data_IF_833826261873
#
_entry.id   IF_833826261873
#
_cell.length_a   1.000
_cell.length_b   1.000
_cell.length_c   1.000
_cell.angle_alpha   90.00
_cell.angle_beta   90.00
_cell.angle_gamma   90.00
#
_symmetry.space_group_name_H-M   'P 1'
#
loop_
_entity.id
_entity.type
_entity.pdbx_description
1 polymer ?
#
# COMPACT_ATOMS: atom_id res chain seq x y z
N UNK A 1 -7.29 -3.04 22.84
CA UNK A 1 -6.12 -2.25 21.28
C UNK A 1 -6.44 -2.76 20.53
N UNK A 2 -6.52 -2.49 18.94
CA UNK A 2 -6.14 -2.42 17.76
C UNK A 2 -4.60 -2.20 17.38
N UNK A 3 -4.22 -3.10 16.61
CA UNK A 3 -2.78 -2.71 16.04
C UNK A 3 -2.78 -2.63 14.72
N UNK A 4 -2.38 -1.63 13.85
CA UNK A 4 -1.81 -2.02 12.48
C UNK A 4 -0.33 -2.06 12.18
N UNK A 5 -0.33 -2.66 11.51
CA UNK A 5 1.22 -3.58 10.66
C UNK A 5 1.49 -3.47 9.15
N UNK A 6 2.43 -3.09 8.99
CA UNK A 6 3.10 -2.96 7.72
C UNK A 6 4.26 -3.58 7.53
N UNK A 7 4.39 -4.54 6.86
CA UNK A 7 5.49 -5.09 6.19
C UNK A 7 5.95 -5.18 5.18
N UNK A 8 6.67 -4.96 4.68
CA UNK A 8 8.07 -5.45 3.27
C UNK A 8 8.22 -6.44 3.04
N UNK A 9 8.07 -7.02 2.27
CA UNK A 9 8.19 -8.33 2.02
C UNK A 9 9.11 -8.45 0.51
N UNK A 10 10.67 -9.48 0.56
CA UNK A 10 10.74 -9.51 -0.96
C UNK A 10 10.46 -11.02 -1.41
N UNK A 11 10.32 -11.11 -2.79
CA UNK A 11 10.60 -12.72 -2.75
C UNK A 11 12.24 -12.84 -3.80
N UNK A 12 12.07 -13.88 -4.32
CA UNK A 12 13.27 -14.16 -5.37
C UNK A 12 14.37 -14.11 -4.49
N UNK A 13 14.88 -13.90 -3.28
CA UNK A 13 16.04 -13.70 -2.75
C UNK A 13 17.07 -14.69 -2.56
N UNK A 14 18.58 -15.21 -3.36
CA UNK A 14 18.88 -16.75 -3.51
C UNK A 14 19.35 -16.80 -2.61
N UNK A 15 19.92 -17.47 -1.51
CA UNK A 15 20.50 -17.85 -0.22
C UNK A 15 20.66 -19.25 0.18
N UNK A 16 21.40 -19.89 1.12
CA UNK A 16 21.47 -20.51 1.64
C UNK A 16 19.99 -21.07 2.75
N UNK A 17 19.93 -22.70 2.12
CA UNK A 17 18.86 -23.48 3.31
C UNK A 17 19.22 -24.52 4.20
N UNK A 18 18.80 -24.54 5.28
CA UNK A 18 18.97 -25.77 5.87
C UNK A 18 18.21 -26.47 5.58
N UNK A 19 18.85 -27.87 5.19
CA UNK A 19 17.64 -29.21 5.05
C UNK A 19 17.72 -29.72 6.34
N UNK A 20 16.69 -29.60 7.28
CA UNK A 20 17.03 -30.73 8.27
C UNK A 20 16.30 -32.03 8.34
N UNK A 21 15.90 -32.37 7.10
CA UNK A 21 15.63 -33.74 6.53
C UNK A 21 16.27 -34.38 5.85
N UNK A 22 17.34 -34.12 5.47
CA UNK A 22 18.27 -35.02 4.29
C UNK A 22 19.85 -35.54 4.76
N UNK A 23 19.58 -34.87 6.09
CA UNK A 23 21.55 -34.87 6.77
C UNK A 23 22.32 -34.57 6.08
N UNK A 24 22.27 -33.26 5.04
CA UNK A 24 22.63 -32.66 4.04
C UNK A 24 22.57 -31.03 5.07
N UNK A 25 23.80 -30.57 5.25
CA UNK A 25 23.52 -29.30 6.45
C UNK A 25 22.98 -28.05 5.26
N UNK A 26 23.49 -28.19 4.20
CA UNK A 26 23.03 -27.04 3.15
C UNK A 26 22.47 -28.06 2.13
N UNK A 27 21.55 -27.34 1.70
CA UNK A 27 21.09 -27.26 0.10
C UNK A 27 21.85 -26.36 -0.72
N UNK A 28 22.40 -26.49 -1.27
CA UNK A 28 23.15 -25.14 -2.65
C UNK A 28 22.77 -23.89 -2.21
N UNK A 29 23.75 -23.30 -2.19
CA UNK A 29 23.35 -21.58 -1.27
C UNK A 29 22.28 -20.89 -2.97
N UNK A 30 21.83 -21.58 -3.38
CA UNK A 30 20.75 -21.32 -4.54
C UNK A 30 19.42 -21.17 -3.99
N UNK A 31 19.08 -21.93 -3.02
CA UNK A 31 17.59 -21.97 -2.94
C UNK A 31 17.22 -20.50 -2.94
N UNK A 32 15.65 -20.73 -3.31
CA UNK A 32 14.66 -19.19 -3.52
C UNK A 32 14.01 -18.76 -2.47
N UNK A 33 14.53 -17.82 -1.50
CA UNK A 33 13.14 -17.55 -0.51
C UNK A 33 12.48 -16.64 -0.75
N UNK A 34 10.87 -16.39 -0.71
CA UNK A 34 10.19 -15.46 -1.15
C UNK A 34 9.75 -15.66 0.25
N UNK A 35 8.63 -13.97 0.36
CA UNK A 35 8.25 -13.73 1.23
C UNK A 35 9.39 -13.50 2.62
N UNK A 36 10.40 -12.72 2.38
CA UNK A 36 11.23 -12.73 3.44
C UNK A 36 10.92 -11.11 3.76
N UNK A 37 11.46 -11.16 5.31
CA UNK A 37 11.09 -9.49 5.59
C UNK A 37 12.14 -8.80 5.13
N UNK A 38 11.62 -7.85 5.29
CA UNK A 38 12.69 -6.32 4.86
C UNK A 38 12.83 -5.41 5.63
N UNK A 39 11.32 -5.19 6.03
CA UNK A 39 11.62 -3.68 6.98
C UNK A 39 9.98 -3.98 7.47
N UNK A 40 9.74 -3.09 9.05
CA UNK A 40 8.45 -3.12 9.57
C UNK A 40 8.17 -1.32 9.35
N UNK A 41 7.08 -0.94 9.13
CA UNK A 41 7.04 0.70 8.31
C UNK A 41 6.31 1.33 9.90
N UNK A 42 5.33 0.07 10.95
CA UNK A 42 5.11 0.41 11.85
C UNK A 42 5.98 -0.26 12.90
N UNK A 43 6.78 -0.29 12.51
CA UNK A 43 7.85 -0.92 14.09
C UNK A 43 7.43 -2.42 14.44
N UNK A 44 7.78 -3.31 15.19
CA UNK A 44 7.79 -4.61 15.22
C UNK A 44 6.52 -4.81 16.23
N UNK A 45 5.73 -4.20 16.62
CA UNK A 45 4.22 -4.17 17.43
C UNK A 45 3.30 -3.58 17.09
N UNK A 46 3.56 -2.80 15.86
CA UNK A 46 2.13 -2.32 15.21
C UNK A 46 1.93 -0.93 15.68
N UNK A 47 1.01 -0.10 14.88
CA UNK A 47 0.47 0.79 15.53
C UNK A 47 -0.48 0.80 15.96
N UNK A 48 -0.77 1.56 17.04
CA UNK A 48 -1.82 0.93 17.68
C UNK A 48 -3.50 2.46 17.50
N UNK A 49 -4.55 1.68 16.97
CA UNK A 49 -5.64 2.05 16.55
C UNK A 49 -6.56 1.86 18.00
N UNK A 50 -6.73 3.37 17.93
CA UNK A 50 -7.82 3.29 19.19
C UNK A 50 -9.07 3.26 18.74
N UNK A 51 -9.65 2.99 19.80
CA UNK A 51 -11.08 2.00 19.88
C UNK A 51 -12.10 3.28 18.89
N UNK A 52 -12.50 2.66 17.94
CA UNK A 52 -13.20 2.88 16.76
C UNK A 52 -14.56 2.44 17.19
N UNK A 53 -15.39 3.91 15.92
CA UNK A 53 -17.24 2.94 16.72
C UNK A 53 -17.11 2.51 14.84
N UNK A 54 -18.11 1.76 15.25
CA UNK A 54 -18.64 0.99 13.69
C UNK A 54 -18.79 1.61 12.92
N UNK A 55 -18.38 1.76 11.40
CA UNK A 55 -18.44 3.13 10.16
C UNK A 55 -17.55 4.00 10.30
N UNK A 56 -16.33 4.16 11.07
CA UNK A 56 -15.43 5.28 11.07
C UNK A 56 -14.16 4.56 10.25
N UNK A 57 -13.92 5.51 9.60
CA UNK A 57 -13.02 5.29 8.51
C UNK A 57 -11.53 6.35 9.22
N UNK A 58 -10.51 5.50 9.32
CA UNK A 58 -8.80 5.54 9.90
C UNK A 58 -8.87 6.03 8.07
N UNK A 59 -7.46 6.60 7.91
CA UNK A 59 -6.78 7.08 7.09
C UNK A 59 -5.34 7.54 7.97
N UNK A 60 -4.37 6.88 7.27
CA UNK A 60 -3.28 6.76 7.50
C UNK A 60 -2.13 6.94 6.38
N UNK A 61 -1.26 7.62 6.57
CA UNK A 61 -0.54 7.86 5.18
C UNK A 61 1.33 6.90 6.08
N UNK A 62 1.91 6.41 5.38
CA UNK A 62 2.97 5.54 5.36
C UNK A 62 4.03 5.81 4.29
N UNK A 63 5.55 6.28 5.07
CA UNK A 63 6.47 6.21 3.46
C UNK A 63 7.59 5.95 4.06
N UNK A 64 8.33 5.48 3.14
CA UNK A 64 9.57 4.20 3.39
C UNK A 64 10.96 4.94 2.23
N UNK A 65 12.16 5.52 2.40
CA UNK A 65 13.20 5.92 1.71
C UNK A 65 13.65 3.71 1.72
N UNK A 66 13.35 3.54 0.52
CA UNK A 66 14.17 2.42 -0.17
C UNK A 66 15.63 2.76 0.11
N UNK A 67 16.21 1.74 1.02
CA UNK A 67 17.79 1.80 1.02
C UNK A 67 17.97 0.31 -0.38
N UNK A 68 19.40 1.04 -0.86
CA UNK A 68 19.98 -0.53 -1.98
C UNK A 68 20.14 -1.71 -1.40
N UNK A 69 20.63 -1.78 -0.17
CA UNK A 69 20.02 -3.04 0.40
C UNK A 69 19.91 -2.96 1.86
N UNK A 70 19.84 -4.42 2.11
CA UNK A 70 19.48 -4.22 3.60
C UNK A 70 20.55 -5.46 4.25
N UNK A 71 21.32 -5.27 4.76
CA UNK A 71 22.71 -6.60 5.55
C UNK A 71 23.34 -7.24 4.36
N UNK A 72 23.58 -6.24 3.45
CA UNK A 72 24.20 -6.52 2.30
C UNK A 72 23.45 -7.05 1.14
N UNK A 73 22.05 -7.74 1.70
CA UNK A 73 21.35 -8.22 0.55
C UNK A 73 20.13 -7.39 -0.09
N UNK A 74 20.90 -7.03 -1.58
CA UNK A 74 19.99 -6.13 -2.27
C UNK A 74 18.52 -5.70 -2.60
N UNK A 75 17.88 -4.60 -2.33
CA UNK A 75 16.31 -4.47 -2.84
C UNK A 75 15.98 -4.65 -4.06
N UNK A 76 15.00 -5.29 -4.64
CA UNK A 76 15.03 -5.09 -5.65
C UNK A 76 13.29 -4.84 -5.87
N UNK A 77 12.65 -3.71 -6.34
CA UNK A 77 12.32 -3.46 -6.61
C UNK A 77 10.42 -3.84 -6.98
N UNK A 78 10.63 -4.56 -8.25
CA UNK A 78 10.05 -5.68 -8.21
C UNK A 78 9.85 -6.54 -7.69
N UNK A 79 10.45 -7.15 -6.71
CA UNK A 79 10.15 -8.19 -5.93
C UNK A 79 9.45 -7.79 -4.35
N UNK A 80 9.55 -6.71 -4.29
CA UNK A 80 9.14 -6.19 -3.17
C UNK A 80 7.12 -6.81 -3.03
N UNK A 81 6.86 -6.75 -1.77
CA UNK A 81 5.47 -6.71 -1.63
C UNK A 81 4.77 -5.97 -0.30
N UNK A 82 4.00 -5.37 -0.30
CA UNK A 82 3.59 -4.50 0.97
C UNK A 82 2.08 -5.39 1.29
N UNK A 83 2.41 -6.05 2.95
CA UNK A 83 1.52 -6.81 3.64
C UNK A 83 1.22 -5.64 4.51
N UNK A 84 -0.35 -5.31 4.82
CA UNK A 84 -0.86 -4.98 5.65
C UNK A 84 -2.08 -5.83 6.52
N UNK A 85 -1.69 -5.73 7.84
CA UNK A 85 -2.56 -6.70 8.65
C UNK A 85 -2.74 -5.70 9.64
N UNK A 86 -4.17 -5.81 10.57
CA UNK A 86 -4.83 -5.52 11.86
C UNK A 86 -4.96 -6.69 12.84
N UNK A 87 -3.87 -6.85 13.85
CA UNK A 87 -3.99 -7.66 15.03
C UNK A 87 -4.66 -6.76 16.36
N UNK A 88 -5.28 -7.91 17.15
CA UNK A 88 -5.63 -7.39 18.13
C UNK A 88 -4.90 -7.98 19.57
N UNK A 89 -4.56 -7.57 20.57
CA UNK A 89 -3.79 -7.73 21.93
C UNK A 89 -2.81 -9.14 21.07
N UNK A 90 -1.83 -8.31 20.12
CA UNK A 90 -0.71 -8.91 19.59
C UNK A 90 -1.01 -10.74 18.86
N UNK A 91 -2.21 -10.99 19.87
CA UNK A 91 -2.08 -12.59 19.62
C UNK A 91 -3.27 -13.03 18.26
N UNK A 92 -4.27 -11.81 17.83
CA UNK A 92 -5.32 -12.58 16.87
C UNK A 92 -5.20 -11.21 15.43
N UNK A 93 -5.13 -11.94 14.06
CA UNK A 93 -4.72 -11.10 13.37
C UNK A 93 -6.44 -10.96 12.59
N UNK A 94 -7.05 -9.62 12.60
CA UNK A 94 -8.28 -9.68 12.54
C UNK A 94 -8.46 -9.59 10.54
N UNK A 95 -7.64 -8.96 9.92
CA UNK A 95 -7.34 -8.95 8.90
C UNK A 95 -6.31 -8.26 8.17
N UNK A 96 -6.04 -9.52 6.98
CA UNK A 96 -4.86 -9.60 6.00
C UNK A 96 -5.03 -8.45 4.56
N UNK A 97 -4.12 -7.91 4.34
CA UNK A 97 -4.53 -7.38 3.02
C UNK A 97 -2.62 -7.21 2.33
N UNK A 98 -2.61 -8.27 0.89
CA UNK A 98 -1.46 -8.21 0.64
C UNK A 98 -1.67 -6.52 -0.90
N UNK A 99 -0.43 -6.44 -0.91
CA UNK A 99 -0.45 -5.30 -2.01
C UNK A 99 0.97 -5.44 -3.00
N UNK A 100 1.23 -5.74 -4.24
CA UNK A 100 2.19 -6.07 -4.89
C UNK A 100 2.73 -4.72 -5.36
N UNK A 101 3.87 -4.80 -5.95
CA UNK A 101 4.67 -3.23 -6.42
C UNK A 101 4.17 -2.79 -7.12
N UNK A 102 3.34 -3.09 -8.02
CA UNK A 102 2.86 -2.88 -9.42
C UNK A 102 1.26 -1.43 -8.58
N UNK A 103 1.00 -1.42 -7.67
CA UNK A 103 -0.07 -0.14 -7.01
C UNK A 103 1.27 0.76 -6.09
N UNK A 104 1.87 0.07 -5.51
CA UNK A 104 2.69 0.85 -4.61
C UNK A 104 3.47 2.11 -5.59
N UNK A 105 2.88 3.28 -5.12
CA UNK A 105 3.57 4.67 -6.18
C UNK A 105 5.08 4.62 -5.36
N UNK A 106 5.50 4.40 -6.47
CA UNK A 106 7.29 4.76 -5.87
C UNK A 106 7.42 6.04 -6.54
N UNK A 107 7.51 7.15 -5.61
CA UNK A 107 8.17 8.34 -5.46
C UNK A 107 9.32 8.25 -6.21
N UNK A 108 10.03 8.45 -6.68
CA UNK A 108 11.34 8.58 -7.29
C UNK A 108 12.17 9.89 -7.15
N UNK A 109 12.74 10.10 -6.18
CA UNK A 109 13.35 11.32 -5.88
C UNK A 109 14.56 11.98 -6.37
N UNK A 110 14.01 11.91 -8.01
CA UNK A 110 14.88 13.05 -8.76
C UNK A 110 14.21 13.77 -8.51
N UNK A 111 15.17 15.09 -8.02
CA UNK A 111 14.54 16.60 -7.69
C UNK A 111 13.88 17.53 -8.97
N UNK A 112 12.66 16.77 -9.67
CA UNK A 112 11.85 17.83 -10.12
C UNK A 112 10.77 17.23 -10.33
N UNK A 113 10.03 17.96 -10.00
CA UNK A 113 8.21 18.75 -9.56
C UNK A 113 7.80 17.79 -8.77
N UNK A 114 7.48 18.12 -7.45
CA UNK A 114 6.83 17.80 -6.92
C UNK A 114 5.17 17.49 -6.91
N UNK A 115 5.20 16.34 -7.91
CA UNK A 115 3.81 16.40 -7.93
C UNK A 115 2.43 16.38 -6.66
N UNK A 116 1.94 17.82 -6.48
CA UNK A 116 1.34 17.98 -5.25
C UNK A 116 0.08 16.44 -5.07
N UNK A 117 0.36 15.64 -4.36
CA UNK A 117 -0.74 14.81 -3.93
C UNK A 117 -1.93 14.88 -3.84
N UNK A 118 -2.04 16.10 -3.34
CA UNK A 118 -3.54 17.02 -3.05
C UNK A 118 -4.28 17.41 -4.29
N UNK A 119 -3.56 17.14 -5.77
CA UNK A 119 -4.62 17.56 -6.45
C UNK A 119 -4.65 16.16 -7.36
N UNK A 120 -6.55 15.84 -6.76
CA UNK A 120 -7.12 15.25 -7.38
C UNK A 120 -7.32 15.11 -8.76
N UNK A 121 -6.96 14.39 -9.68
CA UNK A 121 -7.52 14.38 -10.92
C UNK A 121 -9.12 14.46 -11.21
N UNK A 122 -9.83 15.02 -11.93
CA UNK A 122 -11.13 14.55 -12.60
C UNK A 122 -10.65 13.88 -13.39
N UNK A 123 -11.66 12.54 -13.51
CA UNK A 123 -11.48 11.62 -14.06
C UNK A 123 -12.78 11.73 -14.94
N UNK A 124 -13.82 12.03 -14.36
CA UNK A 124 -15.32 12.40 -15.77
C UNK A 124 -16.13 13.22 -14.67
N UNK A 125 -17.38 13.44 -15.20
CA UNK A 125 -18.09 14.98 -15.47
C UNK A 125 -19.83 13.84 -15.16
N UNK A 126 -20.25 13.18 -14.75
CA UNK A 126 -21.93 12.55 -14.96
C UNK A 126 -22.95 13.16 -14.31
N UNK A 127 -24.41 13.18 -15.13
CA UNK A 127 -25.35 14.24 -14.79
C UNK A 127 -26.03 12.70 -13.93
N UNK A 128 -27.23 13.58 -13.06
CA UNK A 128 -27.86 12.64 -12.22
C UNK A 128 -28.41 10.98 -12.83
N UNK A 129 -28.09 10.67 -14.15
CA UNK A 129 -28.64 9.30 -14.30
C UNK A 129 -27.40 8.84 -14.72
N UNK A 130 -25.90 9.69 -14.70
CA UNK A 130 -24.88 8.84 -14.91
C UNK A 130 -24.56 8.38 -15.95
N UNK A 131 -25.32 9.60 -16.79
CA UNK A 131 -24.18 9.72 -18.49
C UNK A 131 -22.97 10.37 -18.31
N UNK A 132 -22.21 10.43 -18.99
CA UNK A 132 -20.88 11.23 -19.17
C UNK A 132 -21.70 12.84 -19.94
N UNK A 133 -21.16 14.22 -19.52
CA UNK A 133 -21.70 15.10 -20.22
C UNK A 133 -20.18 16.28 -20.09
N UNK A 134 -20.38 17.26 -21.27
CA UNK A 134 -19.62 17.95 -20.94
C UNK A 134 -20.20 19.01 -19.58
N UNK A 135 -21.12 18.81 -19.08
CA UNK A 135 -21.79 20.21 -18.64
C UNK A 135 -22.61 20.86 -19.31
N UNK A 136 -24.30 20.97 -18.28
CA UNK A 136 -25.37 21.67 -18.52
C UNK A 136 -25.44 22.83 -17.30
N UNK A 137 -26.43 24.26 -17.96
CA UNK A 137 -26.32 24.88 -17.11
C UNK A 137 -27.56 24.61 -16.40
N UNK A 138 -27.55 24.81 -14.80
CA UNK A 138 -28.95 24.74 -14.12
C UNK A 138 -29.17 23.46 -13.48
N UNK A 139 -28.45 22.26 -13.67
CA UNK A 139 -28.47 20.53 -13.71
C UNK A 139 -27.38 20.46 -12.49
N UNK A 140 -27.89 19.45 -11.56
CA UNK A 140 -26.63 19.04 -10.73
C UNK A 140 -25.67 17.88 -11.35
N UNK A 141 -24.75 18.36 -11.76
CA UNK A 141 -23.13 17.72 -12.26
C UNK A 141 -22.63 17.11 -10.99
N UNK A 142 -22.09 15.77 -11.29
CA UNK A 142 -21.12 15.44 -10.37
C UNK A 142 -19.83 14.65 -11.01
N UNK A 143 -18.93 15.44 -10.42
CA UNK A 143 -17.50 15.34 -10.67
C UNK A 143 -16.91 14.10 -9.90
N UNK A 144 -16.26 13.18 -10.69
CA UNK A 144 -15.72 12.22 -10.30
C UNK A 144 -14.37 11.89 -10.37
N UNK A 145 -13.47 12.03 -9.01
CA UNK A 145 -12.14 11.92 -9.24
C UNK A 145 -11.13 10.80 -9.20
N UNK A 146 -10.24 10.81 -9.21
CA UNK A 146 -9.21 9.37 -9.63
C UNK A 146 -9.08 8.79 -8.05
N UNK A 147 -9.41 9.76 -7.02
CA UNK A 147 -9.06 9.27 -5.25
C UNK A 147 -10.19 8.20 -5.20
N UNK A 148 -11.62 8.43 -6.25
CA UNK A 148 -12.85 7.65 -5.52
C UNK A 148 -13.75 9.06 -5.40
N UNK A 149 -13.33 10.35 -4.82
CA UNK A 149 -14.39 11.31 -4.33
C UNK A 149 -15.16 11.78 -5.44
N UNK A 150 -16.54 12.10 -4.63
CA UNK A 150 -17.46 12.90 -5.79
C UNK A 150 -17.77 14.03 -5.12
N UNK A 151 -17.77 15.06 -5.78
CA UNK A 151 -18.23 16.15 -5.72
C UNK A 151 -19.68 16.39 -6.36
N UNK A 152 -20.58 16.61 -6.00
CA UNK A 152 -21.61 17.84 -6.85
C UNK A 152 -21.70 19.25 -6.69
N UNK A 153 -21.74 19.67 -8.12
CA UNK A 153 -21.83 21.11 -8.70
C UNK A 153 -22.87 21.24 -9.27
N UNK A 154 -23.55 22.54 -9.43
CA UNK A 154 -24.46 23.25 -10.08
C UNK A 154 -24.02 24.73 -10.35
N UNK A 155 -24.03 24.69 -11.58
CA UNK A 155 -23.74 25.99 -11.87
C UNK A 155 -25.00 26.72 -12.68
N UNK A 156 -25.21 27.57 -11.95
CA UNK A 156 -26.27 28.81 -12.03
C UNK A 156 -26.01 30.08 -12.98
N UNK A 157 -27.03 30.51 -13.53
CA UNK A 157 -26.66 31.90 -14.29
C UNK A 157 -27.47 32.71 -13.65
#
# INVERSE_FOLDING_TARGET
NNFLNIAVLQDNIIGPQEDGGSGTQWTNNNYQHNNMLRYMMTGYWGDTINTISQGTLIAKQFSWTVPSDINGLPIVLSDLKVVIFVNQYKEETLNVIEISPIGIPVISTTVSNLVDLNKRRLVRVVDFLGRETKGTKNEPLFYIYDDGTVEKRITIE
#
